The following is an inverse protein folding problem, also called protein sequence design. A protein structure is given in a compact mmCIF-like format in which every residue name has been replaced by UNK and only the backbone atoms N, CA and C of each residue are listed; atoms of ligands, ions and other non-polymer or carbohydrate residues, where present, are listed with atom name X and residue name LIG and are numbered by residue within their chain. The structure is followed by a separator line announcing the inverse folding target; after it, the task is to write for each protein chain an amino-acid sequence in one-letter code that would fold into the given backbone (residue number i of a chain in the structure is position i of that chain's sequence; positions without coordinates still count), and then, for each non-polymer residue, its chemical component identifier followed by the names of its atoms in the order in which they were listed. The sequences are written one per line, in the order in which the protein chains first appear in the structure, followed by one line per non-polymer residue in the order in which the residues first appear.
data_IF_315750472816
#
_entry.id   IF_315750472816
#
_cell.length_a   1.000
_cell.length_b   1.000
_cell.length_c   1.000
_cell.angle_alpha   90.00
_cell.angle_beta   90.00
_cell.angle_gamma   90.00
#
_symmetry.space_group_name_H-M   'P 1'
#
loop_
_entity.id
_entity.type
_entity.pdbx_description
1 polymer ?
#
# COMPACT_ATOMS: atom_id res chain seq x y z
N UNK A 1 22.38 5.17 -76.71
CA UNK A 1 21.95 3.99 -74.89
C UNK A 1 22.29 4.63 -73.71
N UNK A 2 22.75 5.85 -73.52
CA UNK A 2 23.06 6.50 -71.99
C UNK A 2 21.53 7.31 -71.21
N UNK A 3 20.80 7.60 -72.03
CA UNK A 3 20.07 8.55 -71.12
C UNK A 3 18.50 7.54 -70.61
N UNK A 4 18.40 6.55 -70.75
CA UNK A 4 17.71 5.48 -69.90
C UNK A 4 18.69 5.13 -68.59
N UNK A 5 19.34 4.96 -68.50
CA UNK A 5 20.58 4.34 -67.38
C UNK A 5 20.51 5.21 -66.29
N UNK A 6 20.77 6.77 -66.64
CA UNK A 6 20.88 8.20 -65.46
C UNK A 6 19.35 8.18 -64.72
N UNK A 7 18.55 7.72 -65.54
CA UNK A 7 16.98 7.87 -64.19
C UNK A 7 17.07 6.51 -63.75
N UNK A 8 16.79 5.82 -64.26
CA UNK A 8 17.17 4.60 -63.06
C UNK A 8 17.86 5.06 -61.76
N UNK A 9 19.25 5.45 -61.79
CA UNK A 9 20.29 5.91 -61.02
C UNK A 9 19.63 6.94 -59.76
N UNK A 10 18.99 8.27 -60.45
CA UNK A 10 18.46 8.97 -59.93
C UNK A 10 16.69 8.43 -58.80
N UNK A 11 16.12 7.54 -59.17
CA UNK A 11 14.80 6.89 -58.50
C UNK A 11 15.33 5.98 -57.32
N UNK A 12 16.83 4.97 -57.57
CA UNK A 12 16.96 4.33 -56.34
C UNK A 12 17.68 5.32 -55.12
N UNK A 13 17.97 6.47 -55.27
CA UNK A 13 18.47 7.31 -54.39
C UNK A 13 17.11 7.96 -53.43
N UNK A 14 16.68 7.92 -53.94
CA UNK A 14 15.36 8.98 -53.66
C UNK A 14 14.77 7.87 -52.70
N UNK A 15 14.53 6.85 -52.93
CA UNK A 15 13.81 5.92 -51.96
C UNK A 15 14.62 5.07 -51.15
N UNK A 16 15.71 5.46 -51.26
CA UNK A 16 17.19 5.05 -50.05
C UNK A 16 16.98 6.24 -48.86
N UNK A 17 16.61 7.41 -49.18
CA UNK A 17 16.71 8.60 -48.13
C UNK A 17 15.51 8.65 -47.41
N UNK A 18 14.37 7.72 -47.26
CA UNK A 18 12.63 8.31 -46.62
C UNK A 18 12.65 7.33 -46.27
N UNK A 19 13.46 6.05 -45.41
CA UNK A 19 13.87 4.53 -44.90
C UNK A 19 14.88 4.87 -43.38
N UNK A 20 14.80 5.99 -43.21
CA UNK A 20 15.21 6.60 -41.54
C UNK A 20 13.82 6.85 -40.95
N UNK A 21 13.59 6.13 -40.14
CA UNK A 21 14.25 5.40 -38.42
C UNK A 21 13.44 4.24 -38.33
N UNK A 22 14.44 3.17 -39.27
CA UNK A 22 14.04 1.66 -38.14
C UNK A 22 15.11 1.81 -37.09
N UNK A 23 14.77 2.07 -35.96
CA UNK A 23 15.69 1.34 -34.74
C UNK A 23 15.79 0.28 -34.43
N UNK A 24 16.54 -0.64 -34.56
CA UNK A 24 17.14 -1.64 -34.50
C UNK A 24 16.32 -1.92 -33.23
N UNK A 25 14.95 -2.45 -32.49
CA UNK A 25 15.02 -3.13 -31.54
C UNK A 25 15.91 -4.02 -31.45
N UNK A 26 16.70 -4.15 -29.57
CA UNK A 26 17.24 -5.19 -29.40
C UNK A 26 16.87 -6.58 -29.32
N UNK A 27 16.75 -7.50 -30.84
CA UNK A 27 16.01 -8.50 -30.86
C UNK A 27 16.98 -9.20 -30.58
N UNK A 28 17.50 -9.27 -28.37
CA UNK A 28 17.99 -10.84 -27.72
C UNK A 28 17.67 -10.18 -26.26
N UNK A 29 16.82 -10.69 -25.90
CA UNK A 29 16.65 -10.42 -24.73
C UNK A 29 17.00 -12.22 -24.61
N UNK A 30 18.31 -12.39 -24.13
CA UNK A 30 18.71 -13.66 -23.34
C UNK A 30 18.26 -13.61 -22.79
N UNK A 31 16.99 -14.87 -22.01
CA UNK A 31 15.91 -15.44 -21.35
C UNK A 31 16.59 -16.55 -20.93
N UNK A 32 18.10 -16.75 -20.33
CA UNK A 32 19.23 -17.65 -19.75
C UNK A 32 19.87 -16.75 -18.77
N UNK A 33 19.58 -15.74 -18.13
CA UNK A 33 19.79 -15.31 -16.85
C UNK A 33 19.81 -16.30 -16.05
N UNK A 34 20.40 -16.74 -14.44
CA UNK A 34 19.90 -17.39 -13.93
C UNK A 34 19.20 -16.86 -12.75
N UNK A 35 18.05 -17.29 -12.52
CA UNK A 35 16.46 -17.13 -11.75
C UNK A 35 17.19 -16.30 -10.38
N UNK A 36 17.07 -15.52 -10.02
CA UNK A 36 17.50 -15.15 -8.48
C UNK A 36 16.65 -15.75 -7.50
N UNK A 37 17.69 -16.30 -7.34
CA UNK A 37 16.79 -17.63 -5.89
C UNK A 37 16.91 -17.32 -4.66
N UNK A 38 16.60 -15.74 -4.74
CA UNK A 38 16.39 -15.37 -3.23
C UNK A 38 15.41 -14.34 -3.22
N UNK A 39 13.91 -14.64 -3.59
CA UNK A 39 12.97 -14.12 -3.11
C UNK A 39 13.33 -13.69 -1.52
N UNK A 40 12.84 -11.89 -1.18
CA UNK A 40 12.97 -11.92 0.36
C UNK A 40 12.42 -12.41 0.97
N UNK A 41 12.59 -13.09 2.23
CA UNK A 41 11.41 -13.56 3.41
C UNK A 41 10.51 -12.34 3.83
N UNK A 42 9.88 -12.10 3.13
CA UNK A 42 8.73 -10.98 3.88
C UNK A 42 7.77 -11.38 4.88
N UNK A 43 7.66 -13.07 4.78
CA UNK A 43 6.42 -13.48 5.51
C UNK A 43 6.77 -13.81 6.89
N UNK A 44 8.28 -13.49 7.94
CA UNK A 44 8.55 -13.61 8.84
C UNK A 44 9.22 -12.52 9.78
N UNK A 45 7.75 -11.80 9.99
CA UNK A 45 8.06 -11.22 11.56
C UNK A 45 6.94 -11.51 12.52
N UNK A 46 6.79 -12.86 13.36
CA UNK A 46 6.03 -12.78 14.48
C UNK A 46 6.81 -13.53 15.17
N UNK A 47 7.63 -14.14 15.74
CA UNK A 47 8.43 -14.54 16.94
C UNK A 47 8.60 -13.42 18.14
N UNK A 48 7.22 -13.87 18.89
CA UNK A 48 7.73 -12.75 20.31
C UNK A 48 9.15 -12.39 20.66
N UNK A 49 9.19 -11.36 20.53
CA UNK A 49 10.40 -10.77 21.55
C UNK A 49 9.32 -10.08 22.90
N UNK A 50 9.30 -11.08 23.97
CA UNK A 50 8.83 -10.91 25.09
C UNK A 50 10.17 -9.95 25.97
N UNK A 51 9.96 -8.34 26.03
CA UNK A 51 10.86 -7.10 26.60
C UNK A 51 10.21 -6.89 27.65
N UNK A 52 10.72 -7.04 28.62
CA UNK A 52 9.80 -6.66 29.82
C UNK A 52 10.42 -5.17 30.38
N UNK A 53 8.78 -4.72 30.05
CA UNK A 53 8.74 -2.87 30.33
C UNK A 53 8.92 -2.65 31.73
N UNK A 54 9.92 -1.89 31.93
CA UNK A 54 10.39 -1.10 33.33
C UNK A 54 9.80 0.16 33.23
N UNK A 55 8.73 0.59 34.12
CA UNK A 55 8.24 1.67 34.27
C UNK A 55 8.90 2.87 33.97
N UNK A 56 7.88 3.93 33.33
CA UNK A 56 8.28 5.63 33.29
C UNK A 56 7.93 6.06 34.45
N UNK A 57 9.12 6.62 35.35
CA UNK A 57 9.09 7.50 36.50
C UNK A 57 8.40 8.75 36.93
N UNK A 58 7.38 8.90 37.76
CA UNK A 58 6.60 10.06 37.81
C UNK A 58 8.07 11.04 37.98
N UNK A 59 7.54 12.25 36.97
CA UNK A 59 8.28 13.78 37.67
C UNK A 59 7.69 14.70 38.56
N UNK A 60 7.48 14.65 40.22
CA UNK A 60 6.89 15.78 40.62
C UNK A 60 6.79 17.19 40.40
N UNK A 61 6.58 17.69 39.55
CA UNK A 61 6.46 18.84 39.29
C UNK A 61 5.87 20.03 40.70
N UNK A 62 6.36 20.07 41.87
CA UNK A 62 6.30 21.19 42.41
C UNK A 62 6.06 22.72 42.21
N UNK A 63 4.38 23.48 42.03
CA UNK A 63 4.38 24.67 41.84
C UNK A 63 4.34 24.86 43.15
N UNK A 64 4.88 26.34 43.29
CA UNK A 64 4.90 27.25 44.66
C UNK A 64 3.20 27.60 44.88
N UNK A 65 3.35 27.56 46.62
CA UNK A 65 1.92 28.03 47.11
C UNK A 65 1.87 29.28 47.85
N UNK A 66 1.03 30.22 46.92
CA UNK A 66 0.89 31.83 47.11
C UNK A 66 0.19 31.41 48.37
N UNK A 67 0.45 32.04 49.54
CA UNK A 67 0.35 32.67 51.05
C UNK A 67 -0.34 33.89 50.81
N UNK A 68 -1.84 33.91 50.79
CA UNK A 68 -2.46 35.29 51.16
C UNK A 68 -2.60 35.26 52.80
N UNK A 69 -2.41 36.68 52.90
CA UNK A 69 -2.67 36.61 54.48
C UNK A 69 -4.13 37.71 54.74
N UNK A 70 -4.86 36.80 55.03
CA UNK A 70 -6.47 37.61 55.06
C UNK A 70 -6.77 38.66 56.27
N UNK A 71 -6.31 40.03 56.04
CA UNK A 71 -6.96 41.00 57.17
C UNK A 71 -7.88 40.77 57.75
N UNK A 72 -8.38 40.68 58.78
CA UNK A 72 -9.61 40.36 59.91
C UNK A 72 -10.52 42.25 59.75
N UNK A 73 -11.41 41.88 58.86
CA UNK A 73 -11.98 43.04 59.23
C UNK A 73 -13.48 42.37 59.80
N UNK A 74 -13.63 43.19 60.74
CA UNK A 74 -14.68 43.15 62.40
C UNK A 74 -15.96 44.16 61.18
N UNK A 75 -17.00 43.16 60.43
CA UNK A 75 -18.24 44.11 59.92
C UNK A 75 -19.66 43.50 61.00
N UNK A 76 -19.87 44.77 61.52
CA UNK A 76 -21.13 44.83 62.56
C UNK A 76 -22.19 43.95 61.77
N UNK A 77 -22.78 42.73 62.02
CA UNK A 77 -24.14 42.46 61.44
C UNK A 77 -25.14 43.28 61.62
N UNK A 78 -26.10 43.38 60.17
CA UNK A 78 -27.48 43.85 60.72
C UNK A 78 -28.34 42.81 59.93
N UNK A 79 -29.13 41.86 60.59
CA UNK A 79 -30.16 40.46 59.91
C UNK A 79 -30.93 41.61 58.92
N UNK A 80 -30.61 40.70 57.91
CA UNK A 80 -31.30 41.29 56.75
C UNK A 80 -32.43 39.61 56.19
N UNK A 81 -33.99 40.09 56.36
CA UNK A 81 -34.74 39.09 56.10
C UNK A 81 -34.42 37.81 54.67
N UNK A 82 -34.92 36.63 54.92
CA UNK A 82 -34.74 35.64 54.17
C UNK A 82 -35.42 35.64 53.40
N UNK A 83 -34.33 35.75 51.86
CA UNK A 83 -35.41 35.29 50.60
C UNK A 83 -35.00 34.34 50.31
N UNK A 84 -36.24 33.54 50.05
CA UNK A 84 -36.03 32.35 49.41
C UNK A 84 -35.58 32.32 48.36
N UNK A 85 -34.47 32.00 47.84
CA UNK A 85 -34.11 31.18 46.07
C UNK A 85 -35.00 30.24 46.17
N UNK A 86 -35.43 29.89 44.99
CA UNK A 86 -36.12 28.06 44.12
C UNK A 86 -34.79 27.61 44.05
N UNK A 87 -34.60 26.42 44.38
CA UNK A 87 -33.51 25.62 44.23
C UNK A 87 -33.04 25.22 42.16
N UNK A 88 -32.55 26.31 41.65
CA UNK A 88 -31.93 25.59 40.07
C UNK A 88 -32.36 24.43 39.81
N UNK A 89 -32.91 23.17 39.15
CA UNK A 89 -32.75 22.03 38.98
C UNK A 89 -31.52 21.71 38.35
N UNK A 90 -30.66 21.21 39.29
CA UNK A 90 -29.12 20.88 39.00
C UNK A 90 -29.50 20.13 37.71
N UNK A 91 -29.66 19.64 36.88
CA UNK A 91 -29.55 19.20 35.69
C UNK A 91 -28.19 17.53 35.87
N UNK A 92 -28.20 16.13 35.87
CA UNK A 92 -26.86 15.51 36.40
C UNK A 92 -26.58 15.54 34.81
N UNK A 93 -25.34 15.43 35.24
CA UNK A 93 -24.02 15.29 33.97
C UNK A 93 -24.60 14.17 32.88
N UNK A 94 -24.92 14.28 31.67
CA UNK A 94 -24.80 12.98 30.74
C UNK A 94 -23.92 12.28 31.07
N UNK A 95 -24.61 10.92 30.73
CA UNK A 95 -23.16 10.02 30.68
C UNK A 95 -22.69 9.94 29.55
N UNK A 96 -21.22 9.98 29.79
CA UNK A 96 -20.04 10.54 28.51
C UNK A 96 -20.00 8.74 27.83
N UNK A 97 -20.86 8.59 26.42
CA UNK A 97 -20.80 7.61 25.80
C UNK A 97 -19.19 7.06 25.52
N UNK A 98 -18.74 6.67 26.05
CA UNK A 98 -17.30 5.94 25.39
C UNK A 98 -17.46 5.09 24.57
N UNK A 99 -17.51 5.16 23.41
CA UNK A 99 -17.42 4.49 21.88
C UNK A 99 -16.46 3.67 21.81
N UNK A 100 -16.08 2.20 22.37
CA UNK A 100 -15.06 1.46 22.08
C UNK A 100 -14.34 1.97 20.67
N UNK A 101 -13.30 2.27 20.70
CA UNK A 101 -12.39 2.79 19.33
C UNK A 101 -11.89 1.51 19.43
N UNK A 102 -12.38 0.75 18.02
CA UNK A 102 -11.86 -0.54 17.73
C UNK A 102 -9.96 -0.02 16.98
N UNK A 103 -8.91 -0.94 17.78
CA UNK A 103 -7.92 -0.63 17.13
C UNK A 103 -7.72 -0.52 15.47
N UNK A 104 -6.42 0.82 14.94
CA UNK A 104 -6.99 0.72 13.64
C UNK A 104 -5.63 -0.51 12.78
N UNK A 105 -6.68 -1.26 11.56
CA UNK A 105 -5.83 -2.05 11.23
C UNK A 105 -4.22 -1.60 11.00
N UNK A 106 -3.66 -2.31 10.27
CA UNK A 106 -2.57 -2.55 9.98
C UNK A 106 -2.54 -2.10 8.24
N UNK A 107 -1.90 -1.60 7.15
CA UNK A 107 -1.52 -1.63 5.98
C UNK A 107 -1.72 -3.15 5.81
N UNK A 108 -0.81 -3.95 6.16
CA UNK A 108 -0.33 -5.55 6.06
C UNK A 108 -1.94 -6.02 6.19
N UNK A 109 -2.14 -6.07 7.46
CA UNK A 109 -3.80 -6.76 8.00
C UNK A 109 -5.13 -6.19 7.13
N UNK A 110 -5.40 -5.07 6.28
CA UNK A 110 -6.17 -4.89 5.75
C UNK A 110 -5.98 -5.15 4.39
N UNK A 111 -4.89 -5.70 3.91
CA UNK A 111 -4.49 -6.49 2.59
C UNK A 111 -4.70 -7.79 2.55
N UNK A 112 -4.38 -8.76 3.84
CA UNK A 112 -4.59 -9.93 4.57
C UNK A 112 -6.00 -9.88 4.28
N UNK A 113 -7.05 -9.20 4.92
CA UNK A 113 -8.57 -8.99 5.05
C UNK A 113 -8.82 -9.34 3.80
N UNK A 114 -8.12 -8.60 2.95
CA UNK A 114 -9.21 -9.27 1.68
C UNK A 114 -8.52 -10.69 0.95
N UNK A 115 -7.73 -11.22 1.37
CA UNK A 115 -7.42 -12.59 0.96
C UNK A 115 -8.31 -13.51 1.36
N UNK A 116 -9.60 -14.05 1.04
CA UNK A 116 -10.35 -15.25 1.51
C UNK A 116 -9.55 -16.74 1.40
N UNK A 117 -9.58 -17.34 2.02
CA UNK A 117 -9.37 -18.84 2.10
C UNK A 117 -7.73 -18.79 1.38
N UNK A 118 -6.99 -18.09 1.95
CA UNK A 118 -5.37 -18.14 1.51
C UNK A 118 -4.97 -19.09 1.94
N UNK A 119 -3.91 -19.95 0.44
CA UNK A 119 -3.21 -20.73 0.70
C UNK A 119 -1.76 -20.10 -0.11
N UNK A 120 -1.02 -20.66 0.90
CA UNK A 120 0.70 -20.26 0.52
C UNK A 120 1.55 -21.41 -0.34
N UNK A 121 2.19 -21.05 -1.11
CA UNK A 121 2.47 -22.15 -1.99
C UNK A 121 4.02 -22.09 -1.84
N UNK A 122 4.48 -23.07 -1.10
CA UNK A 122 6.10 -22.90 -0.63
C UNK A 122 6.80 -24.31 -1.41
N UNK A 123 7.47 -24.38 -2.85
CA UNK A 123 8.50 -23.08 -2.67
C UNK A 123 7.09 -22.54 -3.89
N UNK A 124 6.85 -20.92 -4.33
CA UNK A 124 6.53 -20.48 -5.25
C UNK A 124 7.01 -21.14 -6.71
N UNK A 125 5.47 -21.38 -7.09
CA UNK A 125 4.89 -21.87 -8.80
C UNK A 125 5.09 -21.07 -9.74
N UNK A 126 5.54 -21.41 -10.62
CA UNK A 126 5.58 -20.89 -12.02
C UNK A 126 4.07 -20.83 -12.52
N UNK A 127 3.36 -19.63 -13.27
CA UNK A 127 2.49 -19.46 -14.11
C UNK A 127 3.19 -18.96 -15.45
N UNK A 128 2.12 -19.16 -16.41
CA UNK A 128 2.07 -18.56 -17.43
C UNK A 128 1.27 -17.62 -17.86
N UNK A 129 1.10 -16.74 -18.55
CA UNK A 129 0.00 -16.26 -19.26
C UNK A 129 0.12 -15.04 -20.58
N UNK A 130 -0.74 -15.13 -22.06
CA UNK A 130 -0.86 -14.49 -22.99
C UNK A 130 -1.37 -12.85 -22.46
N UNK A 131 -2.16 -12.91 -21.39
CA UNK A 131 -2.22 -11.10 -21.38
C UNK A 131 -3.46 -11.75 -20.12
N UNK A 132 -2.57 -10.97 -18.81
CA UNK A 132 -2.83 -10.90 -17.02
C UNK A 132 -3.06 -9.30 -16.73
N UNK A 133 -4.55 -9.24 -16.10
CA UNK A 133 -4.20 -7.75 -15.49
C UNK A 133 -3.49 -7.93 -14.03
N UNK A 134 -2.23 -6.77 -14.01
CA UNK A 134 -1.75 -7.25 -12.19
C UNK A 134 -2.19 -6.05 -11.74
N UNK A 135 -2.51 -6.40 -10.71
CA UNK A 135 -3.52 -5.49 -9.65
C UNK A 135 -2.58 -5.50 -8.44
N UNK A 136 -2.58 -4.22 -7.63
CA UNK A 136 -2.21 -3.67 -6.55
C UNK A 136 -3.45 -3.09 -5.34
N UNK A 137 -3.45 -4.11 -4.29
CA UNK A 137 -4.37 -3.33 -3.11
C UNK A 137 -3.72 -2.33 -2.43
N UNK A 138 -4.06 -0.83 -2.81
CA UNK A 138 -4.20 -0.25 -1.92
C UNK A 138 -4.42 -0.34 -0.31
N UNK A 139 -3.67 -0.24 1.00
CA UNK A 139 -4.26 -0.78 1.64
C UNK A 139 -4.63 0.70 2.72
N UNK A 140 -3.92 1.88 2.44
CA UNK A 140 -4.02 3.12 2.54
C UNK A 140 -5.74 3.72 2.15
N UNK A 141 -6.10 3.28 0.79
CA UNK A 141 -7.30 3.98 0.40
C UNK A 141 -8.31 2.79 0.11
N UNK A 142 -7.92 1.60 0.34
CA UNK A 142 -8.76 0.37 0.67
C UNK A 142 -9.74 -0.14 -0.56
N UNK A 143 -8.33 0.02 -2.29
CA UNK A 143 -8.76 0.02 -3.74
C UNK A 143 -8.33 -0.69 -3.95
N UNK A 144 -8.56 -1.71 -5.17
CA UNK A 144 -7.84 -2.40 -6.21
C UNK A 144 -7.18 -1.09 -7.51
N UNK A 145 -5.81 -1.50 -7.38
CA UNK A 145 -4.96 -0.63 -8.56
C UNK A 145 -4.80 -1.21 -9.95
N UNK A 146 -5.11 -0.95 -10.51
CA UNK A 146 -4.81 -1.89 -12.27
C UNK A 146 -2.79 -1.07 -11.89
N UNK A 147 -2.14 -2.24 -11.77
CA UNK A 147 -0.70 -1.62 -12.04
C UNK A 147 -0.18 -1.84 -13.92
N UNK A 148 -0.28 -2.69 -14.85
CA UNK A 148 -0.69 -2.83 -15.95
C UNK A 148 -1.00 -4.69 -16.19
N UNK A 149 -0.41 -4.62 -17.57
CA UNK A 149 -0.21 -5.86 -18.12
C UNK A 149 0.66 -6.96 -18.23
N UNK A 150 0.34 -8.02 -17.74
CA UNK A 150 0.92 -8.93 -17.41
C UNK A 150 1.27 -9.92 -18.60
N UNK A 151 2.48 -10.61 -19.37
CA UNK A 151 2.34 -11.23 -20.67
C UNK A 151 3.76 -12.53 -20.17
N UNK A 152 3.82 -13.58 -20.42
CA UNK A 152 4.57 -14.79 -19.83
C UNK A 152 4.89 -15.23 -18.57
N UNK A 153 6.26 -15.65 -18.51
CA UNK A 153 6.18 -16.42 -16.84
C UNK A 153 6.12 -15.53 -16.08
N UNK A 154 5.51 -15.73 -15.04
CA UNK A 154 5.74 -15.01 -13.73
C UNK A 154 5.34 -16.52 -12.28
N UNK A 155 6.01 -15.65 -11.46
CA UNK A 155 5.84 -16.16 -10.09
C UNK A 155 5.09 -16.14 -9.21
N UNK A 156 4.29 -17.09 -8.37
CA UNK A 156 2.90 -17.19 -7.58
C UNK A 156 3.32 -17.79 -6.51
N UNK A 157 3.16 -16.93 -5.29
CA UNK A 157 3.50 -17.52 -3.99
C UNK A 157 2.49 -17.90 -3.26
N UNK A 158 1.27 -17.38 -3.54
CA UNK A 158 0.07 -17.95 -2.95
C UNK A 158 -1.24 -18.12 -4.00
N UNK A 159 -2.31 -18.34 -3.57
CA UNK A 159 -3.77 -18.59 -4.03
C UNK A 159 -4.68 -18.24 -3.02
N UNK A 160 -5.55 -17.28 -3.75
CA UNK A 160 -6.81 -16.70 -2.18
C UNK A 160 -8.20 -16.46 -3.04
N UNK A 161 -9.19 -16.42 -2.76
CA UNK A 161 -10.47 -15.11 -3.71
C UNK A 161 -10.38 -14.46 -2.99
N UNK A 162 -10.34 -13.34 -3.79
CA UNK A 162 -10.71 -11.84 -3.76
C UNK A 162 -11.74 -11.62 -3.03
N UNK A 163 -11.53 -10.84 -1.86
CA UNK A 163 -13.04 -10.42 -1.08
C UNK A 163 -14.16 -9.38 -1.76
N UNK A 164 -13.50 -8.85 -2.64
CA UNK A 164 -14.74 -7.69 -2.69
C UNK A 164 -15.58 -8.73 -4.30
N UNK A 165 -15.31 -9.21 -5.15
CA UNK A 165 -15.89 -9.66 -6.11
C UNK A 165 -15.93 -11.42 -5.86
N UNK A 166 -15.31 -11.59 -5.18
CA UNK A 166 -15.17 -13.62 -4.60
C UNK A 166 -14.49 -14.13 -6.04
N UNK A 167 -13.65 -13.27 -6.39
CA UNK A 167 -12.86 -13.86 -7.81
C UNK A 167 -11.44 -15.02 -7.16
N UNK A 168 -11.64 -16.12 -7.63
CA UNK A 168 -9.74 -16.80 -7.86
C UNK A 168 -9.19 -15.89 -8.18
N UNK A 169 -8.03 -15.80 -6.99
CA UNK A 169 -6.39 -14.90 -7.78
C UNK A 169 -5.57 -15.46 -7.11
N UNK A 170 -4.30 -14.94 -7.82
CA UNK A 170 -2.83 -15.88 -7.41
C UNK A 170 -2.42 -14.62 -7.06
N UNK A 171 -1.65 -14.58 -5.79
CA UNK A 171 -0.48 -13.64 -5.21
C UNK A 171 1.27 -13.84 -5.67
N UNK A 172 1.20 -12.29 -6.48
CA UNK A 172 2.37 -12.77 -7.09
C UNK A 172 3.22 -11.22 -6.92
N UNK A 173 4.54 -11.69 -6.18
CA UNK A 173 5.78 -10.83 -5.67
C UNK A 173 5.84 -9.73 -6.96
N UNK A 174 5.82 -8.54 -6.96
CA UNK A 174 6.43 -7.79 -8.02
C UNK A 174 7.77 -6.75 -7.52
N UNK A 175 8.88 -6.51 -8.05
CA UNK A 175 9.36 -5.54 -7.84
C UNK A 175 8.97 -4.35 -8.73
N UNK A 176 8.91 -3.43 -8.06
CA UNK A 176 8.69 -2.13 -8.50
C UNK A 176 9.32 -1.57 -9.99
N UNK A 177 8.69 -1.12 -10.56
CA UNK A 177 9.38 -0.71 -11.81
C UNK A 177 10.38 -1.27 -12.40
N UNK A 178 10.22 -2.87 -12.22
CA UNK A 178 11.17 -3.95 -12.98
C UNK A 178 10.40 -5.61 -13.61
N UNK A 179 9.38 -6.18 -12.06
CA UNK A 179 8.48 -7.12 -12.58
C UNK A 179 7.74 -7.10 -14.03
N UNK A 180 7.95 -8.33 -14.50
CA UNK A 180 6.91 -8.56 -15.46
C UNK A 180 6.79 -8.17 -16.66
N UNK A 181 7.73 -7.18 -16.99
CA UNK A 181 7.73 -6.47 -17.86
C UNK A 181 6.70 -4.68 -17.67
N UNK A 182 6.41 -5.15 -16.21
CA UNK A 182 5.99 -3.33 -15.81
C UNK A 182 7.09 -2.65 -15.61
N UNK A 183 7.74 -1.42 -15.88
CA UNK A 183 8.45 -0.89 -15.91
C UNK A 183 8.14 0.85 -15.74
N UNK A 184 7.62 0.90 -16.25
CA UNK A 184 6.80 2.40 -15.59
C UNK A 184 5.62 2.65 -15.51
N UNK A 185 6.01 2.48 -14.05
CA UNK A 185 4.11 3.04 -13.06
C UNK A 185 4.40 4.60 -13.06
N UNK A 186 3.16 4.81 -13.07
CA UNK A 186 2.76 6.20 -12.96
C UNK A 186 3.40 6.91 -11.48
N UNK A 187 3.85 8.08 -11.23
CA UNK A 187 4.12 8.95 -10.10
C UNK A 187 3.53 8.55 -9.14
N UNK A 188 2.32 8.56 -9.72
CA UNK A 188 1.40 8.95 -8.48
C UNK A 188 0.45 7.51 -7.66
N UNK A 189 0.93 6.14 -8.68
CA UNK A 189 1.31 4.88 -8.22
C UNK A 189 2.14 4.69 -7.28
N UNK A 190 3.62 5.08 -7.45
CA UNK A 190 4.41 4.76 -6.66
C UNK A 190 4.38 6.09 -5.15
N UNK A 191 4.16 7.18 -5.22
CA UNK A 191 3.76 7.37 -3.97
C UNK A 191 2.80 7.04 -3.37
N UNK A 192 1.67 6.39 -3.36
CA UNK A 192 0.62 5.74 -2.85
C UNK A 192 1.59 4.36 -2.24
N UNK A 193 2.22 3.90 -3.28
CA UNK A 193 3.15 2.41 -2.43
C UNK A 193 3.98 2.62 -1.38
N UNK A 194 4.41 4.30 -1.51
CA UNK A 194 5.79 4.50 -0.90
C UNK A 194 5.01 5.34 0.64
N UNK A 195 3.43 5.72 0.65
CA UNK A 195 2.34 6.48 1.58
C UNK A 195 1.95 5.31 2.03
N UNK A 196 1.77 3.67 1.68
CA UNK A 196 1.54 2.63 1.86
C UNK A 196 2.67 2.09 2.66
N UNK A 197 3.85 2.60 2.72
CA UNK A 197 5.25 1.71 3.28
C UNK A 197 5.99 0.88 3.02
N UNK A 198 5.66 0.88 1.52
CA UNK A 198 6.27 -0.40 0.69
C UNK A 198 7.67 0.48 -0.13
N UNK A 199 8.65 -0.27 -0.48
CA UNK A 199 9.83 0.24 -1.16
C UNK A 199 9.61 -0.31 -2.68
N UNK A 200 10.62 -1.57 -2.66
CA UNK A 200 11.16 -2.01 -3.79
C UNK A 200 10.24 -3.32 -4.20
N UNK A 201 9.32 -4.12 -3.05
CA UNK A 201 8.94 -5.28 -3.40
C UNK A 201 7.17 -4.61 -2.54
N UNK A 202 5.93 -5.68 -3.39
CA UNK A 202 4.79 -5.25 -2.97
C UNK A 202 4.64 -6.20 -3.34
N UNK A 203 3.35 -7.07 -2.76
CA UNK A 203 2.42 -8.18 -2.78
C UNK A 203 1.46 -7.40 -3.61
N UNK A 204 1.44 -8.36 -5.19
CA UNK A 204 0.25 -8.26 -5.91
C UNK A 204 -0.37 -9.29 -6.32
N UNK A 205 -1.46 -8.89 -7.35
CA UNK A 205 -2.31 -10.47 -7.76
C UNK A 205 -2.73 -10.05 -8.90
N UNK A 206 -2.80 -11.60 -9.57
CA UNK A 206 -3.60 -11.54 -10.48
C UNK A 206 -4.84 -12.40 -10.64
N UNK A 207 -5.66 -12.37 -11.35
CA UNK A 207 -7.00 -12.80 -11.37
C UNK A 207 -7.12 -14.23 -12.05
N UNK A 208 -7.34 -15.44 -11.56
CA UNK A 208 -7.41 -16.63 -12.06
C UNK A 208 -8.54 -16.77 -13.67
N UNK A 209 -7.84 -16.57 -14.28
CA UNK A 209 -8.72 -16.37 -15.69
C UNK A 209 -8.76 -17.58 -16.65
N UNK A 210 -8.79 -18.29 -18.08
CA UNK A 210 -8.54 -19.16 -18.47
C UNK A 210 -6.77 -19.09 -19.06
N UNK A 211 -6.95 -17.82 -19.22
CA UNK A 211 -5.31 -17.18 -19.86
C UNK A 211 -4.02 -17.76 -18.71
N UNK A 212 -4.40 -17.99 -17.29
CA UNK A 212 -2.88 -17.66 -16.67
C UNK A 212 -3.54 -19.82 -16.32
N UNK A 213 -2.42 -20.39 -16.75
CA UNK A 213 -2.20 -21.62 -16.46
C UNK A 213 -0.72 -21.52 -15.36
N UNK A 214 -0.94 -22.74 -14.87
CA UNK A 214 0.58 -23.02 -14.10
C UNK A 214 1.35 -23.95 -15.46
N UNK A 215 2.78 -23.75 -15.53
CA UNK A 215 3.80 -24.29 -15.89
C UNK A 215 4.11 -25.75 -15.98
#
# INVERSE_FOLDING_TARGET
MSHRYRWLLLAGVVVALLSGCLSTLPTNIDVNGPLPATLPPLAQTLRASAVPTLLPSASVTVAPVMSYTATVALIVATPQPPTVVPPTPTIPPAPTLVLPTLPSLSPEERWRAQQLDRQIIDPPRLYNTKRSELYWYDPVNQQKVLLGIVSGDFMVQATFTFREDGQPALEVPYEVNRGYGITALSPAVLERIRAAGYSDWIETFVFLTPEVQPK
#
